data_IF_264822651644
#
_entry.id   IF_264822651644
#
_cell.length_a   1.000
_cell.length_b   1.000
_cell.length_c   1.000
_cell.angle_alpha   90.00
_cell.angle_beta   90.00
_cell.angle_gamma   90.00
#
_symmetry.space_group_name_H-M   'P 1'
#
loop_
_entity.id
_entity.type
_entity.pdbx_description
1 polymer ?
#
# COMPACT_ATOMS: atom_id res chain seq x y z
N UNK A 1 7.45 22.08 8.44
CA UNK A 1 5.91 23.23 7.79
C UNK A 1 5.87 23.31 6.79
N UNK A 2 4.84 22.99 5.84
CA UNK A 2 3.86 23.31 4.71
C UNK A 2 3.32 24.08 4.85
N UNK A 3 3.19 25.19 4.08
CA UNK A 3 2.53 26.23 4.14
C UNK A 3 1.27 26.29 2.64
N UNK A 4 -0.07 26.63 3.00
CA UNK A 4 -0.95 26.75 1.64
C UNK A 4 -0.15 27.07 0.76
N UNK A 5 -0.84 25.59 -0.69
CA UNK A 5 0.60 26.29 -1.91
C UNK A 5 0.95 25.03 -2.47
N UNK A 6 1.04 25.09 -3.77
CA UNK A 6 1.94 23.64 -4.19
C UNK A 6 3.15 23.72 -4.29
N UNK A 7 3.53 22.54 -3.46
CA UNK A 7 5.28 22.45 -3.51
C UNK A 7 5.86 21.18 -4.49
N UNK A 8 6.59 21.23 -5.54
CA UNK A 8 7.30 20.26 -6.40
C UNK A 8 8.63 19.67 -5.05
N UNK A 9 8.84 18.60 -5.36
CA UNK A 9 9.80 18.05 -4.42
C UNK A 9 9.91 16.57 -5.11
N UNK A 10 11.31 16.24 -5.06
CA UNK A 10 11.56 14.74 -5.36
C UNK A 10 11.57 13.98 -4.16
N UNK A 11 12.71 13.15 -3.55
CA UNK A 11 12.61 12.54 -2.03
C UNK A 11 12.58 13.06 -0.82
N UNK A 12 11.49 12.93 0.00
CA UNK A 12 12.00 13.68 1.43
C UNK A 12 12.30 12.78 2.10
N UNK A 13 13.27 12.79 3.13
CA UNK A 13 13.77 11.89 4.01
C UNK A 13 13.51 12.37 5.25
N UNK A 14 12.60 11.48 6.11
CA UNK A 14 12.08 11.68 7.43
C UNK A 14 13.28 11.11 8.71
N UNK A 15 13.28 12.14 9.66
CA UNK A 15 14.45 11.48 10.66
C UNK A 15 13.80 10.96 11.43
N UNK A 16 14.38 10.64 12.68
CA UNK A 16 13.81 10.07 14.01
C UNK A 16 13.44 11.92 14.83
N UNK A 17 12.22 11.76 15.23
CA UNK A 17 11.64 13.05 15.89
C UNK A 17 11.17 14.40 15.42
N UNK A 18 10.71 13.71 14.29
CA UNK A 18 10.54 14.80 13.26
C UNK A 18 9.32 14.48 12.68
N UNK A 19 8.06 15.92 12.63
CA UNK A 19 6.96 16.04 11.96
C UNK A 19 7.07 16.60 10.93
N UNK A 20 6.26 16.00 9.79
CA UNK A 20 6.38 16.65 8.47
C UNK A 20 4.51 16.71 8.79
N UNK A 21 4.64 18.51 8.68
CA UNK A 21 3.48 19.59 9.23
C UNK A 21 2.89 20.06 7.69
N UNK A 22 1.72 19.67 7.37
CA UNK A 22 1.01 20.17 6.05
C UNK A 22 -0.03 21.06 6.66
N UNK A 23 -0.26 22.51 6.37
CA UNK A 23 -1.11 23.39 6.12
C UNK A 23 -2.32 22.76 5.91
N UNK A 24 -3.58 23.55 5.96
CA UNK A 24 -4.91 23.71 5.13
C UNK A 24 -4.66 24.20 3.30
N UNK A 25 -4.56 23.26 2.55
CA UNK A 25 -4.38 23.54 1.39
C UNK A 25 -2.98 23.92 1.23
N UNK A 26 -2.56 22.35 1.74
CA UNK A 26 -1.09 22.43 1.11
C UNK A 26 -0.97 21.46 0.06
N UNK A 27 -0.23 21.31 -0.61
CA UNK A 27 -0.31 20.11 -1.61
C UNK A 27 1.07 19.64 -1.45
N UNK A 28 1.99 18.80 -1.00
CA UNK A 28 3.08 18.02 -1.81
C UNK A 28 2.59 17.61 -2.90
N UNK A 29 3.85 17.73 -3.67
CA UNK A 29 3.75 17.39 -5.36
C UNK A 29 4.76 16.66 -5.54
N UNK A 30 4.44 15.06 -5.91
CA UNK A 30 6.01 14.29 -6.76
C UNK A 30 6.47 15.03 -7.95
N UNK A 31 7.59 15.46 -7.90
CA UNK A 31 8.20 15.23 -9.72
C UNK A 31 8.07 14.03 -10.44
N UNK A 32 7.58 14.18 -11.54
CA UNK A 32 7.16 12.91 -12.35
C UNK A 32 8.17 12.51 -13.22
N UNK A 33 9.36 12.64 -12.29
CA UNK A 33 10.42 12.07 -13.06
C UNK A 33 11.05 10.95 -12.24
N UNK A 34 10.84 9.60 -12.53
CA UNK A 34 10.98 8.52 -11.84
C UNK A 34 12.68 8.59 -11.29
N UNK A 35 13.26 9.04 -11.70
CA UNK A 35 15.20 9.00 -11.68
C UNK A 35 14.90 10.26 -10.65
N UNK A 36 14.32 11.21 -10.50
CA UNK A 36 14.56 12.32 -9.24
C UNK A 36 14.14 11.44 -7.57
N UNK A 37 13.82 10.11 -7.95
CA UNK A 37 13.51 9.31 -6.66
C UNK A 37 14.70 8.10 -6.29
N UNK A 38 15.36 8.48 -7.27
CA UNK A 38 16.83 6.98 -7.49
C UNK A 38 17.79 7.61 -6.80
N UNK A 39 18.17 8.80 -6.92
CA UNK A 39 19.18 9.92 -6.53
C UNK A 39 20.09 9.28 -5.31
N UNK A 40 18.70 9.17 -4.07
CA UNK A 40 19.54 8.99 -3.06
C UNK A 40 19.66 7.23 -2.44
N UNK A 41 20.16 6.68 -3.81
CA UNK A 41 20.07 5.25 -3.66
C UNK A 41 22.00 4.88 -3.75
N UNK A 42 22.80 5.83 -4.62
CA UNK A 42 23.98 5.92 -4.59
C UNK A 42 24.81 6.11 -3.13
N UNK A 43 24.27 7.11 -2.56
CA UNK A 43 24.82 7.30 -1.43
C UNK A 43 24.65 6.88 0.06
N UNK A 44 23.80 6.00 0.28
CA UNK A 44 23.07 5.64 1.39
C UNK A 44 22.05 4.76 1.76
N UNK A 45 21.91 3.39 0.71
CA UNK A 45 21.25 2.58 0.45
C UNK A 45 21.74 1.66 1.19
N UNK A 46 21.59 1.58 2.41
CA UNK A 46 21.84 0.15 3.23
C UNK A 46 20.81 -0.52 2.74
N UNK A 47 21.50 -1.68 2.54
CA UNK A 47 20.53 -2.72 1.57
C UNK A 47 19.51 -3.18 2.68
N UNK A 48 18.56 -3.64 2.00
CA UNK A 48 17.02 -3.98 2.77
C UNK A 48 17.82 -5.08 3.44
N UNK A 49 17.09 -5.00 5.23
CA UNK A 49 17.58 -6.37 6.04
C UNK A 49 17.21 -7.29 5.52
N UNK A 50 18.23 -8.31 5.34
CA UNK A 50 18.04 -9.78 4.65
C UNK A 50 16.58 -10.54 5.28
N UNK A 51 16.01 -9.56 6.41
CA UNK A 51 14.99 -10.25 7.04
C UNK A 51 13.81 -9.73 5.98
N UNK A 52 14.11 -8.79 5.39
CA UNK A 52 12.60 -8.69 4.16
C UNK A 52 12.98 -9.24 3.01
N UNK A 53 13.84 -9.77 2.52
CA UNK A 53 14.46 -11.16 2.26
C UNK A 53 14.34 -12.56 2.70
N UNK A 54 13.74 -12.14 3.94
CA UNK A 54 13.79 -13.54 4.35
C UNK A 54 12.81 -14.31 4.20
N UNK A 55 12.96 -15.17 3.36
CA UNK A 55 12.12 -16.48 2.48
C UNK A 55 12.44 -15.93 0.70
N UNK A 56 12.85 -14.92 0.53
CA UNK A 56 13.21 -14.69 -0.66
C UNK A 56 14.81 -15.64 -0.47
N UNK A 57 14.89 -16.50 -1.34
CA UNK A 57 16.62 -16.26 -1.76
C UNK A 57 17.24 -15.89 -2.42
N UNK A 58 18.63 -15.51 -2.32
CA UNK A 58 19.00 -14.21 -3.71
C UNK A 58 18.80 -14.75 -5.20
N UNK A 59 18.27 -16.12 -5.23
CA UNK A 59 17.66 -16.88 -6.70
C UNK A 59 16.69 -16.22 -6.70
N UNK A 60 15.57 -15.47 -5.37
CA UNK A 60 14.03 -15.66 -5.61
C UNK A 60 14.52 -14.13 -5.73
N UNK A 61 15.23 -12.89 -5.39
CA UNK A 61 15.39 -11.74 -5.45
C UNK A 61 16.24 -11.42 -6.77
N UNK A 62 16.76 -12.53 -7.73
CA UNK A 62 17.40 -12.08 -8.92
C UNK A 62 16.21 -12.39 -9.84
N UNK A 63 15.34 -13.67 -9.22
CA UNK A 63 14.15 -14.05 -10.49
C UNK A 63 13.21 -13.51 -10.44
N UNK A 64 12.39 -12.53 -9.07
CA UNK A 64 11.30 -12.24 -9.08
C UNK A 64 11.25 -10.57 -9.19
N UNK A 65 10.60 -9.74 -10.55
CA UNK A 65 9.87 -8.44 -9.43
C UNK A 65 8.85 -9.56 -9.19
N UNK A 66 7.77 -9.07 -8.13
CA UNK A 66 6.70 -9.89 -7.65
C UNK A 66 5.80 -10.27 -8.62
N UNK A 67 6.11 -10.17 -9.98
CA UNK A 67 5.62 -10.11 -11.27
C UNK A 67 5.81 -10.81 -12.25
N UNK A 68 7.61 -11.46 -11.98
CA UNK A 68 7.95 -12.10 -12.94
C UNK A 68 8.72 -11.11 -14.20
N UNK A 69 8.81 -10.14 -13.55
CA UNK A 69 10.38 -9.11 -13.86
C UNK A 69 11.88 -9.10 -12.78
N UNK A 70 13.11 -9.09 -13.37
CA UNK A 70 13.77 -8.10 -11.86
C UNK A 70 13.73 -7.66 -11.80
N UNK A 71 13.73 -7.40 -9.96
CA UNK A 71 14.36 -6.01 -9.44
C UNK A 71 15.76 -5.89 -9.80
N UNK A 72 15.93 -4.82 -10.40
CA UNK A 72 17.58 -4.48 -9.88
C UNK A 72 18.06 -3.92 -8.67
N UNK A 73 19.61 -4.83 -8.56
CA UNK A 73 19.51 -4.10 -7.02
C UNK A 73 19.25 -2.94 -6.64
N UNK A 74 19.47 -2.86 -5.84
CA UNK A 74 19.33 -1.11 -4.90
C UNK A 74 17.74 -1.15 -4.47
N UNK A 75 16.99 -2.12 -4.49
CA UNK A 75 15.12 -2.09 -4.54
C UNK A 75 14.33 -1.04 -4.83
N UNK A 76 13.93 -1.23 -5.81
CA UNK A 76 13.24 0.18 -6.06
C UNK A 76 12.14 0.02 -5.16
N UNK A 77 11.33 -0.79 -4.68
CA UNK A 77 10.32 -1.33 -3.94
C UNK A 77 10.23 -0.14 -2.55
N UNK A 78 11.34 0.34 -1.88
CA UNK A 78 11.57 1.60 -0.87
C UNK A 78 11.24 2.81 -1.51
N UNK A 79 11.49 3.04 -2.62
CA UNK A 79 11.14 4.70 -3.19
C UNK A 79 9.52 5.34 -3.20
N UNK A 80 10.07 6.57 -2.54
CA UNK A 80 8.85 7.03 -1.96
C UNK A 80 8.97 8.49 -2.06
N UNK A 81 8.15 9.38 -2.20
CA UNK A 81 8.22 10.61 -2.23
C UNK A 81 8.34 10.96 -0.92
N UNK A 82 7.68 10.42 0.61
CA UNK A 82 8.18 10.64 1.46
C UNK A 82 8.36 8.94 2.26
N UNK A 83 9.83 9.35 2.83
CA UNK A 83 10.53 8.06 2.78
C UNK A 83 11.02 8.18 4.84
N UNK A 84 10.95 7.31 5.34
CA UNK A 84 11.88 7.09 6.59
C UNK A 84 12.40 5.69 6.90
N UNK A 85 13.03 5.68 7.12
CA UNK A 85 14.53 4.72 7.24
C UNK A 85 14.76 4.73 8.89
N UNK A 86 14.78 3.22 9.14
CA UNK A 86 15.42 3.30 10.80
C UNK A 86 15.11 3.98 11.55
N UNK A 87 13.86 4.95 11.70
CA UNK A 87 13.64 6.07 12.26
C UNK A 87 12.64 5.95 13.64
N UNK A 88 12.44 5.85 14.63
CA UNK A 88 11.37 6.61 15.75
C UNK A 88 10.51 7.71 15.76
N UNK A 89 9.72 8.09 16.09
CA UNK A 89 8.71 9.16 16.81
C UNK A 89 8.94 9.88 15.42
N UNK A 90 8.02 9.22 14.18
CA UNK A 90 8.16 9.80 12.78
C UNK A 90 6.37 10.08 12.97
N UNK A 91 5.86 11.42 12.30
CA UNK A 91 4.47 11.60 12.04
C UNK A 91 4.46 12.25 10.89
N UNK A 92 3.46 12.09 9.97
CA UNK A 92 3.25 12.95 8.71
C UNK A 92 1.73 13.47 9.01
N UNK A 93 1.40 14.74 9.36
CA UNK A 93 0.32 15.22 10.04
C UNK A 93 -0.43 15.93 8.98
N UNK A 94 -1.32 15.99 8.72
CA UNK A 94 -2.33 17.37 7.40
C UNK A 94 -3.52 18.35 8.19
N UNK A 95 -3.56 19.38 7.79
CA UNK A 95 -4.68 19.65 8.32
C UNK A 95 -6.17 19.75 7.21
N UNK A 96 -6.80 19.79 7.28
CA UNK A 96 -8.19 19.58 6.24
C UNK A 96 -7.83 20.10 4.82
N UNK A 97 -7.84 19.13 3.76
CA UNK A 97 -7.55 19.78 2.69
C UNK A 97 -6.02 19.62 2.03
N UNK A 98 -4.95 19.00 3.57
CA UNK A 98 -3.42 18.80 2.96
C UNK A 98 -3.63 17.80 1.91
N UNK A 99 -2.52 17.71 0.76
CA UNK A 99 -2.39 16.89 -0.42
C UNK A 99 -1.16 16.30 -0.17
N UNK A 100 -1.04 15.07 -0.10
CA UNK A 100 0.23 14.70 -1.22
C UNK A 100 0.28 13.82 -1.87
N UNK A 101 0.82 14.24 -3.03
CA UNK A 101 0.34 14.22 -4.68
C UNK A 101 1.59 13.45 -5.13
N UNK A 102 1.30 12.09 -5.63
CA UNK A 102 2.03 11.29 -6.58
C UNK A 102 2.80 11.97 -7.67
N UNK A 103 1.31 12.56 -8.47
CA UNK A 103 1.99 12.98 -9.78
C UNK A 103 1.73 12.05 -10.78
N UNK A 104 1.19 10.98 -10.40
CA UNK A 104 1.19 10.05 -11.44
C UNK A 104 2.48 9.17 -12.22
N UNK A 105 4.36 9.24 -11.46
CA UNK A 105 5.06 9.25 -11.46
C UNK A 105 5.33 7.89 -11.94
N UNK A 106 5.31 6.79 -13.18
CA UNK A 106 4.85 6.06 -13.50
C UNK A 106 6.35 5.74 -14.06
N UNK A 107 7.27 4.69 -13.54
CA UNK A 107 8.42 4.20 -14.49
C UNK A 107 8.27 2.88 -14.78
N UNK A 108 8.70 3.23 -16.51
CA UNK A 108 8.91 2.15 -17.26
C UNK A 108 8.94 0.52 -17.36
N UNK A 109 10.66 1.01 -16.25
CA UNK A 109 11.71 -0.09 -15.75
C UNK A 109 11.23 -0.62 -14.83
N UNK A 110 9.93 0.39 -13.85
CA UNK A 110 10.01 -0.31 -12.69
C UNK A 110 9.57 -1.57 -12.36
N UNK A 111 8.79 -1.74 -11.43
CA UNK A 111 7.80 -3.47 -11.01
C UNK A 111 6.84 -3.43 -12.22
N UNK A 112 6.24 -4.77 -12.77
CA UNK A 112 5.44 -4.69 -13.49
C UNK A 112 5.52 -3.77 -14.52
N UNK A 113 6.92 -3.50 -14.47
CA UNK A 113 7.29 -2.02 -15.71
C UNK A 113 6.48 -1.28 -16.01
N UNK A 114 5.96 -0.45 -15.12
CA UNK A 114 5.09 0.41 -15.04
C UNK A 114 5.00 1.38 -13.37
N UNK A 115 5.46 0.73 -12.39
CA UNK A 115 4.82 0.80 -11.08
C UNK A 115 6.18 1.76 -10.65
N UNK A 116 5.88 2.82 -10.35
CA UNK A 116 6.87 4.07 -9.87
C UNK A 116 7.07 4.27 -8.50
N UNK A 117 7.47 5.22 -7.80
CA UNK A 117 7.54 5.27 -6.20
C UNK A 117 6.26 5.32 -5.52
N UNK A 118 6.32 5.03 -4.51
CA UNK A 118 5.25 5.32 -3.23
C UNK A 118 5.06 6.54 -2.71
N UNK A 119 3.68 6.89 -2.44
CA UNK A 119 3.67 8.08 -2.02
C UNK A 119 4.28 8.72 -0.63
N UNK A 120 4.36 7.08 0.14
CA UNK A 120 4.83 6.85 1.43
C UNK A 120 5.14 5.58 1.43
N UNK A 121 6.86 5.38 1.81
CA UNK A 121 7.61 4.43 2.44
C UNK A 121 8.17 4.67 3.74
N UNK A 122 7.84 3.58 4.52
CA UNK A 122 8.56 3.60 6.03
C UNK A 122 9.06 2.13 6.37
N UNK A 123 10.13 2.36 6.72
CA UNK A 123 10.97 0.77 6.68
C UNK A 123 11.90 1.03 8.05
N UNK A 124 11.68 -0.27 9.20
CA UNK A 124 12.16 -0.67 10.28
C UNK A 124 12.12 0.75 11.10
N UNK A 125 10.72 1.64 11.28
CA UNK A 125 10.69 2.68 12.14
C UNK A 125 9.63 2.17 13.26
N UNK A 126 9.58 2.96 14.20
CA UNK A 126 8.90 2.64 15.34
C UNK A 126 8.35 4.41 15.87
N UNK A 127 6.87 4.02 16.29
CA UNK A 127 6.02 4.90 16.89
C UNK A 127 5.22 6.03 15.60
N UNK A 128 5.13 5.41 14.10
CA UNK A 128 4.68 6.22 13.44
C UNK A 128 3.22 6.56 13.75
N UNK A 129 2.81 8.04 13.17
CA UNK A 129 1.78 8.62 13.50
C UNK A 129 1.18 9.37 11.89
N UNK A 130 0.35 8.87 11.39
CA UNK A 130 -0.17 9.29 10.11
C UNK A 130 -1.62 9.58 10.62
N UNK A 131 -1.94 11.33 9.79
CA UNK A 131 -3.47 11.90 10.18
C UNK A 131 -3.48 12.92 9.50
N UNK A 132 -4.85 13.10 8.72
CA UNK A 132 -5.58 14.35 8.65
C UNK A 132 -5.18 14.74 6.97
N UNK A 133 -4.54 14.02 6.11
CA UNK A 133 -4.14 14.67 4.92
C UNK A 133 -5.02 13.50 3.77
N UNK A 134 -4.86 13.87 2.40
CA UNK A 134 -4.95 12.60 1.37
C UNK A 134 -4.01 12.59 0.57
N UNK A 135 -4.03 11.50 0.59
CA UNK A 135 -2.89 10.81 -0.95
C UNK A 135 -3.27 10.38 -2.17
N UNK A 136 -2.98 10.93 -2.95
CA UNK A 136 -3.50 11.20 -4.78
C UNK A 136 -2.18 10.53 -5.81
N UNK A 137 -2.90 9.92 -6.42
CA UNK A 137 -2.12 9.35 -7.58
C UNK A 137 -0.62 9.09 -7.43
N UNK A 138 -0.92 8.07 -6.57
CA UNK A 138 0.45 7.22 -6.22
C UNK A 138 0.58 6.38 -7.31
N UNK A 139 1.87 6.42 -7.79
CA UNK A 139 2.37 5.41 -8.82
C UNK A 139 2.39 3.98 -8.84
N UNK A 140 2.49 3.63 -7.26
CA UNK A 140 2.57 2.68 -6.54
C UNK A 140 1.90 3.07 -5.16
N UNK A 141 2.27 1.36 -4.44
CA UNK A 141 0.93 1.29 -3.04
C UNK A 141 1.32 3.49 -2.51
N UNK A 142 0.09 3.61 -1.93
CA UNK A 142 -0.05 4.78 -1.50
C UNK A 142 0.85 5.13 -0.11
N UNK A 143 0.86 3.89 0.46
CA UNK A 143 1.92 3.87 1.84
C UNK A 143 2.11 2.40 2.06
N UNK A 144 3.56 2.35 1.88
CA UNK A 144 4.28 1.51 1.85
C UNK A 144 4.86 1.00 3.08
N UNK A 145 4.50 0.60 3.98
CA UNK A 145 5.29 -0.32 5.54
C UNK A 145 5.74 -1.08 5.85
N UNK A 146 7.12 -1.13 6.44
CA UNK A 146 7.96 -2.36 6.55
C UNK A 146 8.45 -3.08 7.39
N UNK A 147 8.80 -3.72 8.31
CA UNK A 147 9.08 -4.06 9.69
C UNK A 147 8.90 -3.25 10.60
N UNK A 148 7.94 -2.59 10.64
CA UNK A 148 7.29 -1.16 11.66
C UNK A 148 6.89 -1.48 12.82
N UNK A 149 6.71 -1.29 13.88
CA UNK A 149 5.73 -1.24 14.84
C UNK A 149 5.49 0.11 15.59
N UNK A 150 4.09 0.60 16.54
CA UNK A 150 3.30 1.13 16.94
C UNK A 150 2.98 2.07 16.09
N UNK A 151 2.36 1.91 14.85
CA UNK A 151 1.66 2.32 13.72
C UNK A 151 0.29 2.75 13.97
N UNK A 152 -0.21 3.76 14.20
CA UNK A 152 -1.25 4.78 14.03
C UNK A 152 -1.68 5.72 13.08
N UNK A 153 -2.35 5.39 12.03
CA UNK A 153 -2.89 5.91 10.73
C UNK A 153 -4.43 6.62 10.87
N UNK A 154 -4.92 7.96 11.39
CA UNK A 154 -6.01 8.26 11.57
C UNK A 154 -6.62 9.67 10.26
N UNK A 155 -7.89 9.19 9.93
CA UNK A 155 -8.56 10.14 9.31
C UNK A 155 -7.47 10.88 8.17
N UNK A 156 -7.08 9.61 7.34
CA UNK A 156 -6.54 9.41 5.84
C UNK A 156 -7.09 9.07 5.16
N UNK A 157 -6.96 9.92 4.11
CA UNK A 157 -8.34 9.29 2.70
C UNK A 157 -6.46 8.87 1.40
N UNK A 158 -7.26 7.99 1.06
CA UNK A 158 -6.39 7.78 -0.47
C UNK A 158 -7.29 7.51 -1.77
N UNK A 159 -7.00 8.12 -2.42
CA UNK A 159 -7.52 8.26 -3.93
C UNK A 159 -6.06 8.18 -5.05
N UNK A 160 -6.07 6.77 -5.17
CA UNK A 160 -5.17 6.26 -5.95
C UNK A 160 -5.15 4.86 -6.66
N UNK A 161 -4.73 4.51 -7.54
CA UNK A 161 -4.81 2.98 -8.27
C UNK A 161 -4.44 1.71 -7.81
N UNK A 162 -3.74 1.72 -6.83
CA UNK A 162 -2.85 0.84 -6.22
C UNK A 162 -3.23 0.93 -4.74
N UNK A 163 -2.93 -0.24 -3.95
CA UNK A 163 -2.95 -0.11 -2.36
C UNK A 163 -3.09 1.22 -2.04
N UNK A 164 -3.77 1.13 -0.71
CA UNK A 164 -4.06 2.25 0.67
C UNK A 164 -3.01 2.21 0.73
N UNK A 165 -3.03 1.14 1.44
CA UNK A 165 -1.90 0.89 2.84
C UNK A 165 -1.25 -0.45 2.68
N UNK A 166 0.16 -1.13 2.39
CA UNK A 166 0.89 -2.09 2.60
C UNK A 166 1.48 -2.45 3.76
N UNK A 167 1.03 -3.26 4.57
CA UNK A 167 2.19 -3.50 6.09
C UNK A 167 2.75 -5.04 5.44
N UNK A 168 4.23 -4.63 5.75
CA UNK A 168 4.84 -6.03 5.60
C UNK A 168 5.64 -6.31 7.20
N UNK A 169 5.37 -7.11 7.64
CA UNK A 169 5.91 -7.69 9.51
C UNK A 169 6.00 -6.49 9.91
N UNK A 170 4.83 -5.76 10.24
CA UNK A 170 4.36 -4.81 10.97
C UNK A 170 3.59 -5.52 12.20
N UNK A 171 3.84 -4.88 13.75
CA UNK A 171 3.01 -4.91 14.55
C UNK A 171 2.72 -3.72 15.10
N UNK A 172 1.42 -3.85 15.94
CA UNK A 172 0.83 -2.82 16.94
C UNK A 172 0.29 -1.68 16.02
N UNK A 173 -0.57 -1.74 15.07
CA UNK A 173 -1.24 -1.22 14.17
C UNK A 173 -2.67 -1.19 14.48
N UNK A 174 -3.27 0.50 14.07
CA UNK A 174 -4.21 1.22 14.61
C UNK A 174 -4.73 1.90 13.09
N UNK A 175 -5.61 1.61 11.88
CA UNK A 175 -6.07 2.38 11.43
C UNK A 175 -7.85 2.49 11.72
N UNK A 176 -7.56 3.93 11.56
CA UNK A 176 -9.22 4.31 12.07
C UNK A 176 -9.81 6.02 11.48
N UNK A 177 -11.01 6.00 11.08
CA UNK A 177 -11.77 6.63 10.58
C UNK A 177 -11.01 7.16 9.36
N UNK A 178 -10.64 6.40 8.30
CA UNK A 178 -9.61 6.43 7.13
C UNK A 178 -10.51 6.17 6.33
N UNK A 179 -10.39 6.66 4.96
CA UNK A 179 -11.32 6.42 3.22
C UNK A 179 -10.10 6.40 2.63
N UNK A 180 -10.61 4.70 1.58
CA UNK A 180 -9.72 4.25 1.23
C UNK A 180 -10.29 4.10 -0.37
N UNK A 181 -10.32 4.84 -1.49
CA UNK A 181 -11.03 4.55 -2.88
C UNK A 181 -9.23 4.29 -3.70
N UNK A 182 -9.40 3.01 -4.05
CA UNK A 182 -8.23 2.10 -4.60
C UNK A 182 -8.94 1.43 -5.70
N UNK A 183 -7.67 1.09 -6.83
CA UNK A 183 -7.89 0.37 -7.60
C UNK A 183 -7.81 -1.35 -7.50
N UNK A 184 -6.37 -1.63 -6.67
CA UNK A 184 -5.77 -2.38 -5.69
C UNK A 184 -6.51 -2.45 -4.27
N UNK A 185 -5.35 -3.25 -3.27
CA UNK A 185 -6.43 -3.59 -1.97
C UNK A 185 -6.82 -2.06 -1.01
N UNK A 186 -7.31 -2.17 -0.25
CA UNK A 186 -7.55 -0.87 0.58
C UNK A 186 -6.61 -1.00 1.32
N UNK A 187 -6.49 -2.00 2.14
CA UNK A 187 -5.31 -2.46 3.18
C UNK A 187 -5.06 -3.92 3.04
N UNK A 188 -3.58 -3.76 2.35
CA UNK A 188 -2.93 -4.79 2.70
C UNK A 188 -2.09 -5.45 3.77
N UNK A 189 -1.86 -6.40 3.67
CA UNK A 189 -0.38 -6.78 4.24
C UNK A 189 -0.23 -8.31 4.86
N UNK A 190 1.11 -8.75 4.87
CA UNK A 190 1.64 -9.92 5.42
C UNK A 190 2.34 -10.06 6.99
N UNK A 191 2.21 -11.78 7.45
CA UNK A 191 2.93 -11.05 8.85
C UNK A 191 2.52 -10.42 9.91
N UNK A 192 1.35 -9.75 9.56
CA UNK A 192 1.07 -8.82 10.68
C UNK A 192 0.93 -9.81 12.12
N UNK A 193 0.81 -8.77 13.28
CA UNK A 193 0.39 -8.95 14.25
C UNK A 193 -0.41 -7.26 15.17
N UNK A 194 -1.15 -7.48 16.08
CA UNK A 194 -2.02 -6.99 16.60
C UNK A 194 -2.11 -5.78 15.31
N UNK A 195 -3.29 -6.31 14.90
CA UNK A 195 -4.21 -5.55 13.90
C UNK A 195 -5.26 -4.50 14.14
N UNK A 196 -5.78 -3.26 14.25
CA UNK A 196 -6.92 -3.09 14.14
C UNK A 196 -7.42 -2.03 13.74
N UNK A 197 -8.46 -2.31 12.64
CA UNK A 197 -8.97 -1.37 11.52
C UNK A 197 -10.59 -1.11 11.92
N UNK A 198 -10.89 0.25 12.22
CA UNK A 198 -12.06 0.54 12.61
C UNK A 198 -12.59 1.90 11.69
N UNK A 199 -14.10 2.00 11.54
CA UNK A 199 -14.77 2.66 10.84
C UNK A 199 -14.33 3.71 9.82
N UNK A 200 -13.50 3.06 8.50
CA UNK A 200 -13.24 3.02 7.79
C UNK A 200 -14.19 2.89 6.52
N UNK A 201 -13.95 3.17 5.36
CA UNK A 201 -14.21 3.61 4.22
C UNK A 201 -13.34 2.83 3.10
N UNK A 202 -13.60 1.99 2.42
CA UNK A 202 -13.32 0.51 1.74
C UNK A 202 -13.70 0.38 0.38
N UNK A 203 -13.34 1.44 -0.47
CA UNK A 203 -13.54 1.15 -2.12
C UNK A 203 -13.21 0.92 -3.08
N UNK A 204 -13.42 -0.33 -3.62
CA UNK A 204 -11.74 -0.97 -4.51
C UNK A 204 -12.57 -1.59 -5.09
N UNK A 205 -11.79 -2.31 -6.78
CA UNK A 205 -12.24 -3.25 -7.59
C UNK A 205 -11.27 -4.60 -7.15
N UNK A 206 -10.69 -4.62 -6.18
CA UNK A 206 -9.87 -5.45 -5.55
C UNK A 206 -10.36 -6.53 -4.25
N UNK A 207 -9.27 -6.61 -3.18
CA UNK A 207 -10.05 -6.72 -2.33
C UNK A 207 -9.82 -5.38 -0.96
N UNK A 208 -10.94 -5.18 0.35
CA UNK A 208 -11.14 -4.29 0.89
C UNK A 208 -9.83 -4.72 1.67
N UNK A 209 -9.61 -5.67 1.93
CA UNK A 209 -8.89 -6.44 2.68
C UNK A 209 -8.28 -7.35 2.54
N UNK A 210 -6.70 -7.70 2.03
CA UNK A 210 -5.66 -8.51 1.95
C UNK A 210 -4.60 -8.91 2.86
N UNK A 211 -4.87 -9.60 3.82
CA UNK A 211 -4.12 -9.33 4.74
C UNK A 211 -3.74 -11.10 5.51
N UNK A 212 -2.49 -11.36 6.24
CA UNK A 212 -2.19 -12.33 6.91
C UNK A 212 -1.79 -12.17 7.93
N UNK A 213 -1.96 -12.50 9.26
CA UNK A 213 -1.59 -11.91 10.61
C UNK A 213 -2.11 -12.96 11.88
N UNK A 214 -1.69 -12.62 13.14
CA UNK A 214 -2.50 -12.96 14.04
C UNK A 214 -3.04 -11.24 14.68
N UNK A 215 -4.10 -12.10 15.41
CA UNK A 215 -4.88 -10.81 16.16
C UNK A 215 -5.58 -9.50 15.14
N UNK A 216 -5.97 -9.96 14.13
CA UNK A 216 -6.43 -9.13 13.25
C UNK A 216 -7.90 -9.08 13.50
N UNK A 217 -8.44 -7.41 13.91
CA UNK A 217 -9.58 -6.79 14.37
C UNK A 217 -10.17 -5.87 13.23
N UNK A 218 -11.03 -6.36 12.81
CA UNK A 218 -11.98 -5.16 11.73
C UNK A 218 -13.21 -5.21 12.15
N UNK A 219 -13.51 -3.83 12.77
CA UNK A 219 -14.68 -3.24 13.23
C UNK A 219 -15.51 -2.05 12.23
N UNK A 220 -16.80 -2.03 12.31
CA UNK A 220 -17.25 -0.34 11.93
C UNK A 220 -17.25 -0.31 10.43
N UNK A 221 -16.77 -1.33 9.63
CA UNK A 221 -16.24 -0.79 8.34
C UNK A 221 -17.39 -0.71 7.71
N UNK A 222 -17.19 -0.06 6.14
CA UNK A 222 -18.33 0.13 4.93
C UNK A 222 -17.38 -0.28 3.75
N UNK A 223 -17.22 -1.27 3.00
CA UNK A 223 -16.83 -1.91 1.82
C UNK A 223 -17.47 -2.03 0.90
N UNK A 224 -17.30 -1.25 -0.17
CA UNK A 224 -18.17 -1.70 -1.50
C UNK A 224 -17.59 -1.06 -2.87
N UNK A 225 -18.02 -2.19 -3.89
CA UNK A 225 -18.03 -1.66 -5.39
C UNK A 225 -19.33 -1.06 -5.84
N UNK A 226 -19.85 -0.54 -6.67
CA UNK A 226 -18.41 -0.57 -7.95
C UNK A 226 -16.78 0.49 -7.61
N UNK A 227 -16.28 0.31 -7.69
CA UNK A 227 -14.58 0.93 -7.06
C UNK A 227 -14.52 2.28 -7.89
N UNK A 228 -14.09 3.76 -7.67
CA UNK A 228 -13.63 4.65 -8.00
C UNK A 228 -12.26 4.94 -8.69
N UNK A 229 -11.76 3.52 -8.54
CA UNK A 229 -10.50 2.98 -9.93
C UNK A 229 -10.60 1.72 -10.30
N UNK A 230 -9.94 1.56 -11.11
CA UNK A 230 -9.96 0.08 -11.80
C UNK A 230 -8.34 -0.31 -11.51
N UNK A 231 -8.39 -1.85 -10.95
CA UNK A 231 -7.71 -2.67 -10.72
C UNK A 231 -6.88 -2.88 -12.06
N UNK A 232 -5.51 -2.34 -12.06
CA UNK A 232 -4.70 -2.22 -13.14
C UNK A 232 -4.49 -3.82 -13.67
N UNK A 233 -4.38 -4.98 -12.86
CA UNK A 233 -4.21 -6.40 -13.63
C UNK A 233 -5.32 -6.58 -13.84
N UNK A 234 -6.41 -6.48 -14.05
CA UNK A 234 -7.65 -6.59 -14.80
C UNK A 234 -7.34 -6.17 -16.49
N UNK A 235 -6.71 -5.36 -16.24
CA UNK A 235 -6.33 -4.91 -17.59
C UNK A 235 -5.79 -5.54 -18.87
N UNK A 236 -5.96 -5.81 -19.98
CA UNK A 236 -5.25 -5.98 -21.26
C UNK A 236 -4.11 -5.93 -21.48
N UNK A 237 -3.26 -6.66 -21.95
CA UNK A 237 -2.48 -5.78 -22.49
C UNK A 237 -2.01 -4.87 -23.59
N UNK A 238 -3.46 -4.73 -24.74
CA UNK A 238 -3.84 -3.44 -25.22
C UNK A 238 -3.60 -2.02 -24.19
N UNK A 239 -4.74 -2.13 -22.95
CA UNK A 239 -5.07 -1.67 -22.22
C UNK A 239 -4.03 -0.69 -21.73
N UNK A 240 -3.21 -1.87 -20.90
CA UNK A 240 -1.97 -1.27 -20.69
C UNK A 240 -1.15 -0.77 -21.29
N UNK A 241 -0.90 -0.86 -22.80
CA UNK A 241 0.19 -0.19 -23.14
C UNK A 241 -0.51 1.40 -23.65
N UNK A 242 -2.05 1.37 -23.85
CA UNK A 242 -2.78 2.50 -24.20
C UNK A 242 -2.55 3.40 -23.22
N UNK A 243 -2.81 3.11 -21.51
CA UNK A 243 -2.97 3.14 -20.70
C UNK A 243 -2.26 4.19 -20.46
N UNK A 244 -1.96 5.56 -20.79
CA UNK A 244 -0.88 6.41 -20.55
C UNK A 244 -1.12 7.91 -19.69
N UNK A 245 -0.93 8.41 -19.42
CA UNK A 245 0.44 7.22 -18.37
C UNK A 245 -0.55 7.53 -16.22
N UNK A 246 -1.39 7.73 -16.42
CA UNK A 246 -2.21 7.74 -15.07
C UNK A 246 -3.30 6.48 -15.59
N UNK A 247 -2.81 5.34 -14.82
CA UNK A 247 -3.09 4.10 -14.60
C UNK A 247 -4.66 4.14 -13.79
N UNK A 248 -4.75 4.73 -12.54
CA UNK A 248 -5.59 4.89 -12.06
C UNK A 248 -6.91 4.94 -12.49
N UNK A 249 -7.01 6.06 -13.29
CA UNK A 249 -8.49 6.05 -14.28
C UNK A 249 -8.30 6.11 -15.56
N UNK A 250 -7.22 5.01 -16.37
CA UNK A 250 -7.83 5.34 -17.83
C UNK A 250 -9.57 5.82 -18.47
N UNK A 251 -9.47 7.26 -19.20
CA UNK A 251 -10.77 7.97 -18.87
C UNK A 251 -11.15 6.96 -20.04
N UNK A 252 -10.79 6.12 -20.97
CA UNK A 252 -11.48 5.59 -21.91
C UNK A 252 -12.06 4.02 -21.23
N UNK A 253 -11.86 3.45 -20.02
CA UNK A 253 -12.31 2.34 -19.37
C UNK A 253 -12.91 2.69 -18.40
N UNK A 254 -14.51 2.68 -18.80
CA UNK A 254 -15.69 3.50 -17.81
C UNK A 254 -16.52 1.88 -17.39
N UNK A 255 -17.14 2.17 -16.57
CA UNK A 255 -18.25 1.40 -15.71
C UNK A 255 -19.22 0.50 -16.66
N UNK A 256 -19.39 1.30 -18.04
CA UNK A 256 -19.97 1.31 -19.09
C UNK A 256 -19.11 -0.21 -19.93
N UNK A 257 -18.27 0.46 -20.16
CA UNK A 257 -17.55 -0.72 -21.15
C UNK A 257 -16.68 -1.57 -20.11
N UNK A 258 -16.18 -1.91 -19.06
CA UNK A 258 -15.84 -2.58 -18.13
C UNK A 258 -16.51 -3.52 -17.11
N UNK A 259 -17.65 -3.42 -17.24
CA UNK A 259 -18.83 -3.49 -16.23
C UNK A 259 -18.11 -4.33 -14.83
N UNK A 260 -17.80 -5.23 -14.41
CA UNK A 260 -17.48 -6.34 -13.72
C UNK A 260 -16.68 -5.61 -13.07
N UNK A 261 -15.43 -5.57 -13.62
CA UNK A 261 -14.20 -5.09 -13.49
C UNK A 261 -13.80 -3.71 -12.57
N UNK A 262 -15.16 -3.32 -12.23
CA UNK A 262 -15.01 -2.12 -10.93
C UNK A 262 -15.53 -3.16 -9.79
N UNK A 263 -16.13 -4.34 -9.68
CA UNK A 263 -16.66 -4.51 -8.67
C UNK A 263 -15.66 -5.09 -8.02
N UNK A 264 -16.08 -4.58 -6.35
CA UNK A 264 -15.02 -5.43 -5.18
C UNK A 264 -15.07 -6.54 -5.81
N UNK A 265 -13.86 -7.10 -5.96
CA UNK A 265 -13.40 -8.91 -6.05
C UNK A 265 -13.69 -9.71 -4.70
N UNK A 266 -13.35 -9.07 -3.45
CA UNK A 266 -13.33 -9.93 -2.13
C UNK A 266 -13.47 -8.58 -1.00
N UNK A 267 -14.45 -9.24 -0.03
CA UNK A 267 -14.91 -8.04 1.22
C UNK A 267 -13.28 -8.56 2.07
N UNK A 268 -12.67 -10.01 1.96
CA UNK A 268 -11.45 -9.92 2.89
C UNK A 268 -10.72 -11.21 2.16
N UNK A 269 -9.66 -11.08 1.48
CA UNK A 269 -8.98 -12.27 1.24
C UNK A 269 -7.50 -12.47 2.09
N UNK A 270 -7.30 -13.35 2.85
CA UNK A 270 -6.61 -14.01 3.61
C UNK A 270 -5.33 -14.46 3.02
N UNK A 271 -4.24 -13.92 2.93
CA UNK A 271 -3.15 -14.63 2.27
C UNK A 271 -2.59 -15.25 2.74
N UNK A 272 -2.20 -16.48 2.64
CA UNK A 272 -1.11 -17.51 3.16
C UNK A 272 -0.10 -16.87 3.64
N UNK A 273 0.85 -16.83 4.89
CA UNK A 273 1.60 -15.83 4.99
C UNK A 273 2.73 -15.96 4.09
N UNK A 274 3.79 -14.89 4.39
CA UNK A 274 5.01 -14.80 4.01
C UNK A 274 6.22 -15.55 4.56
N UNK A 275 6.91 -15.25 3.97
CA UNK A 275 7.88 -16.90 4.05
C UNK A 275 8.63 -16.17 5.11
N UNK A 276 8.37 -16.15 6.32
CA UNK A 276 9.69 -15.81 7.18
C UNK A 276 9.91 -17.21 8.24
N UNK A 277 11.26 -16.59 8.74
CA UNK A 277 11.21 -17.42 10.12
C UNK A 277 11.15 -16.90 11.13
N UNK A 278 10.19 -15.29 10.79
CA UNK A 278 9.61 -14.82 11.86
C UNK A 278 8.43 -15.66 12.08
N UNK A 279 8.26 -16.29 14.00
CA UNK A 279 7.32 -16.86 13.92
C UNK A 279 5.82 -16.58 14.84
N UNK A 280 5.09 -16.28 13.38
CA UNK A 280 3.78 -15.29 13.47
C UNK A 280 2.77 -17.21 13.30
N UNK A 281 2.42 -16.74 14.66
CA UNK A 281 1.13 -17.92 15.08
C UNK A 281 0.20 -17.91 13.83
N UNK A 282 -0.51 -18.91 13.75
CA UNK A 282 -1.58 -19.05 12.85
C UNK A 282 -2.48 -17.89 12.80
N UNK A 283 -2.75 -17.58 11.93
CA UNK A 283 -3.73 -15.95 11.44
C UNK A 283 -5.35 -16.26 12.02
N UNK A 284 -5.23 -15.21 13.12
CA UNK A 284 -7.23 -15.16 13.36
C UNK A 284 -7.79 -13.99 13.05
N UNK A 285 -8.78 -13.60 12.74
CA UNK A 285 -9.28 -12.33 12.17
C UNK A 285 -10.72 -12.65 12.35
N UNK A 286 -10.62 -11.55 13.28
CA UNK A 286 -12.49 -11.03 13.40
C UNK A 286 -13.07 -9.83 12.83
N UNK A 287 -14.02 -10.15 12.13
CA UNK A 287 -14.59 -8.90 11.23
C UNK A 287 -16.17 -8.72 11.57
N UNK A 288 -16.64 -7.38 12.49
CA UNK A 288 -17.76 -6.91 13.31
C UNK A 288 -18.18 -6.54 12.63
N UNK A 289 -19.47 -6.19 12.60
CA UNK A 289 -20.88 -4.28 12.61
C UNK A 289 -19.84 -3.94 11.18
N UNK A 290 -19.56 -4.58 10.44
CA UNK A 290 -19.06 -4.32 9.11
C UNK A 290 -20.25 -4.23 8.37
N UNK A 291 -20.41 -3.31 7.19
CA UNK A 291 -21.44 -3.47 5.81
C UNK A 291 -20.74 -3.28 4.69
N UNK A 292 -21.38 -4.29 3.12
CA UNK A 292 -19.80 -4.86 2.07
C UNK A 292 -21.75 -4.88 1.24
N UNK A 293 -21.14 -4.27 0.66
CA UNK A 293 -22.39 -3.50 -0.77
C UNK A 293 -21.37 -4.20 -2.00
N UNK A 294 -22.02 -5.05 -3.03
CA UNK A 294 -21.92 -5.76 -4.60
C UNK A 294 -20.15 -6.05 -4.45
N UNK A 295 -19.67 -7.13 -3.12
CA UNK A 295 -18.73 -7.48 -3.62
C UNK A 295 -18.77 -8.98 -3.94
N UNK A 296 -17.75 -9.37 -4.76
CA UNK A 296 -17.97 -10.80 -6.12
C UNK A 296 -17.77 -12.10 -4.83
N UNK A 297 -16.87 -11.64 -3.72
CA UNK A 297 -17.22 -12.46 -2.64
C UNK A 297 -16.66 -12.12 -1.70
N UNK A 298 -17.35 -12.94 -0.23
CA UNK A 298 -16.77 -12.31 1.05
C UNK A 298 -15.76 -12.49 1.90
N UNK A 299 -15.10 -13.71 1.83
CA UNK A 299 -14.19 -14.60 1.93
C UNK A 299 -13.14 -15.05 0.95
N UNK A 300 -12.23 -14.99 0.55
CA UNK A 300 -11.05 -15.62 -0.37
C UNK A 300 -10.43 -15.66 0.64
N UNK A 301 -9.77 -17.18 0.68
CA UNK A 301 -9.01 -17.86 1.29
C UNK A 301 -8.37 -18.41 0.25
N UNK A 302 -6.26 -17.60 0.09
CA UNK A 302 -5.81 -18.36 -1.02
C UNK A 302 -4.73 -19.32 -0.37
N UNK A 303 -4.85 -20.41 -0.20
CA UNK A 303 -4.18 -21.79 0.38
C UNK A 303 -3.12 -22.35 -0.23
N UNK A 304 -3.01 -22.23 -1.36
CA UNK A 304 -2.54 -23.00 -2.16
C UNK A 304 -1.18 -22.57 -2.44
N UNK A 305 -0.50 -21.47 -1.92
CA UNK A 305 0.87 -21.04 -1.70
C UNK A 305 1.32 -21.13 -3.35
N UNK A 306 0.74 -21.04 -4.50
CA UNK A 306 0.93 -20.89 -5.74
C UNK A 306 2.46 -19.74 -5.92
N UNK A 307 2.52 -18.98 -5.39
CA UNK A 307 3.37 -17.86 -5.29
C UNK A 307 4.46 -17.89 -4.46
N UNK A 308 5.71 -17.99 -4.85
CA UNK A 308 7.13 -18.44 -4.53
C UNK A 308 7.52 -17.50 -2.88
N UNK A 309 6.65 -16.82 -2.60
CA UNK A 309 6.40 -15.79 -1.39
C UNK A 309 5.24 -16.40 -0.41
N UNK A 310 4.38 -17.14 -0.67
CA UNK A 310 3.37 -17.65 -0.16
C UNK A 310 4.21 -19.10 0.55
N UNK A 311 4.16 -19.20 1.72
CA UNK A 311 4.12 -20.45 2.94
C UNK A 311 2.82 -20.38 3.78
N UNK A 312 2.66 -21.37 3.24
CA UNK A 312 1.28 -22.42 3.67
C UNK A 312 1.10 -22.05 5.19
N UNK A 313 0.97 -21.13 5.51
CA UNK A 313 0.39 -20.59 6.95
C UNK A 313 -1.08 -20.55 7.79
N UNK A 314 -1.73 -21.74 8.13
CA UNK A 314 -2.90 -21.94 7.98
C UNK A 314 -3.99 -20.91 9.03
N UNK A 315 -4.89 -20.46 7.87
CA UNK A 315 -6.09 -19.65 9.06
C UNK A 315 -6.64 -20.32 9.86
N UNK A 316 -6.63 -19.92 11.43
CA UNK A 316 -6.62 -20.84 12.24
C UNK A 316 -8.08 -20.21 12.69
N UNK A 317 -8.89 -19.03 12.49
CA UNK A 317 -10.20 -18.70 12.37
C UNK A 317 -10.31 -17.76 11.97
N UNK A 318 -11.76 -17.27 11.38
CA UNK A 318 -12.35 -16.37 11.29
C UNK A 318 -13.67 -16.63 11.55
N UNK A 319 -13.85 -15.15 12.45
CA UNK A 319 -15.28 -15.34 13.08
C UNK A 319 -15.94 -13.27 12.43
#
# INVERSE_FOLDING_TARGET
MIPAGVFLTGDIRLRSHVTLYLKAGAVLRGIRDPLAYYHYQSDTVEPLPPAWYAGNTPEMTEKQDFHGGKIPPGCRWCHGLIRAIHAEDVAIVGEAGAIIDGDDCYDAIGEEYYRGPHAISMEDCKNIHLSGYTVKNSANWAHAIFHSENIHMRNVTVRAGHDGVHFTTCRNMTVEDCAFYTGDDCVAGLDLVNVHVKSCILNTACSAFRLGGTNVYIEDCHMYGPAAYLFRGSLTPEEKAASRPSLANPGWVTRDTAGHRFNMLSACTYYADFTSDIPVAPGNVVMENCHIENADRLVHYNYSGNEPWQKNKPLHSLR
#
